data_IF_316728717901
#
_entry.id   IF_316728717901
#
_cell.length_a   1.000
_cell.length_b   1.000
_cell.length_c   1.000
_cell.angle_alpha   90.00
_cell.angle_beta   90.00
_cell.angle_gamma   90.00
#
_symmetry.space_group_name_H-M   'P 1'
#
loop_
_entity.id
_entity.type
_entity.pdbx_description
1 polymer ?
#
# COMPACT_ATOMS: atom_id res chain seq x y z
N UNK A 1 -43.58 -23.27 -0.48
CA UNK A 1 -43.66 -21.89 -0.71
C UNK A 1 -43.53 -21.11 0.77
N UNK A 2 -42.81 -20.33 1.37
CA UNK A 2 -42.44 -19.36 2.12
C UNK A 2 -43.77 -18.26 2.04
N UNK A 3 -44.17 -17.75 3.06
CA UNK A 3 -45.01 -16.45 2.58
C UNK A 3 -44.44 -15.17 1.73
N UNK A 4 -43.18 -15.10 2.12
CA UNK A 4 -41.87 -14.37 1.59
C UNK A 4 -41.64 -14.15 0.31
N UNK A 5 -41.92 -15.51 0.05
CA UNK A 5 -41.12 -15.86 -1.61
C UNK A 5 -42.48 -15.71 -2.67
N UNK A 6 -43.77 -16.10 -2.30
CA UNK A 6 -45.12 -15.09 -2.32
C UNK A 6 -45.60 -13.94 -3.20
N UNK A 7 -45.02 -13.31 -2.05
CA UNK A 7 -45.02 -11.77 -1.69
C UNK A 7 -44.04 -10.80 -2.84
N UNK A 8 -42.72 -11.88 -2.75
CA UNK A 8 -41.43 -11.29 -3.52
C UNK A 8 -41.73 -11.90 -4.78
N UNK A 9 -42.77 -12.93 -5.35
CA UNK A 9 -43.18 -13.29 -7.04
C UNK A 9 -44.06 -12.11 -7.63
N UNK A 10 -45.12 -12.01 -6.45
CA UNK A 10 -46.35 -10.88 -6.72
C UNK A 10 -45.67 -9.05 -6.70
N UNK A 11 -44.44 -8.80 -6.28
CA UNK A 11 -43.42 -7.72 -6.43
C UNK A 11 -42.63 -7.54 -8.03
N UNK A 12 -42.66 -8.89 -7.91
CA UNK A 12 -41.82 -8.87 -9.51
C UNK A 12 -42.76 -8.54 -10.41
N UNK A 13 -44.20 -9.40 -10.20
CA UNK A 13 -45.07 -9.06 -11.58
C UNK A 13 -45.61 -7.85 -11.59
N UNK A 14 -45.50 -7.11 -10.89
CA UNK A 14 -45.34 -5.79 -10.65
C UNK A 14 -44.15 -4.43 -10.82
N UNK A 15 -43.14 -5.30 -11.35
CA UNK A 15 -41.52 -4.79 -12.02
C UNK A 15 -41.28 -4.09 -10.47
N UNK A 16 -41.95 -4.25 -9.45
CA UNK A 16 -41.33 -3.85 -8.33
C UNK A 16 -39.93 -4.47 -7.73
N UNK A 17 -38.65 -4.40 -8.21
CA UNK A 17 -37.85 -4.50 -8.27
C UNK A 17 -36.80 -4.45 -6.76
N UNK A 18 -37.50 -3.32 -5.67
CA UNK A 18 -37.12 -2.66 -4.80
C UNK A 18 -37.91 -3.77 -3.93
N UNK A 19 -38.82 -4.12 -3.47
CA UNK A 19 -39.45 -4.75 -2.89
C UNK A 19 -39.38 -6.16 -3.15
N UNK A 20 -38.61 -6.59 -4.30
CA UNK A 20 -38.14 -8.16 -4.44
C UNK A 20 -36.71 -8.38 -4.03
N UNK A 21 -36.03 -7.29 -4.15
CA UNK A 21 -34.75 -6.88 -2.83
C UNK A 21 -35.24 -7.33 -1.65
N UNK A 22 -35.98 -6.63 -0.88
CA UNK A 22 -36.66 -6.38 0.40
C UNK A 22 -36.84 -7.67 0.92
N UNK A 23 -37.72 -8.16 0.09
CA UNK A 23 -38.57 -9.85 0.94
C UNK A 23 -37.29 -10.74 0.27
N UNK A 24 -36.47 -10.66 -0.42
CA UNK A 24 -34.71 -11.75 -0.75
C UNK A 24 -34.35 -11.75 0.62
N UNK A 25 -34.11 -10.24 0.79
CA UNK A 25 -33.14 -9.91 2.50
C UNK A 25 -33.46 -10.66 3.35
N UNK A 26 -35.15 -10.78 3.56
CA UNK A 26 -35.57 -11.69 4.94
C UNK A 26 -36.24 -13.03 5.04
N UNK A 27 -35.36 -13.70 3.75
CA UNK A 27 -35.06 -15.02 3.62
C UNK A 27 -34.29 -15.55 4.51
N UNK A 28 -34.66 -16.70 4.96
CA UNK A 28 -33.65 -17.01 6.74
C UNK A 28 -32.24 -17.77 5.72
N UNK A 29 -31.16 -17.05 5.20
CA UNK A 29 -30.35 -17.92 4.44
C UNK A 29 -28.99 -17.65 5.20
N UNK A 30 -28.59 -18.64 5.17
CA UNK A 30 -27.11 -19.03 6.03
C UNK A 30 -26.86 -19.08 7.61
N UNK A 31 -28.17 -19.65 8.10
CA UNK A 31 -27.84 -20.17 9.42
C UNK A 31 -27.47 -21.36 9.72
N UNK A 32 -26.87 -21.98 10.42
CA UNK A 32 -26.11 -23.22 10.63
C UNK A 32 -26.99 -24.15 11.15
N UNK A 33 -26.78 -25.62 11.21
CA UNK A 33 -27.54 -26.58 11.36
C UNK A 33 -28.12 -26.98 12.43
N UNK A 34 -28.92 -26.21 13.10
CA UNK A 34 -29.73 -26.42 14.05
C UNK A 34 -31.10 -25.58 14.50
N UNK A 35 -31.51 -24.99 13.53
CA UNK A 35 -32.28 -24.34 13.57
C UNK A 35 -33.42 -24.70 12.15
N UNK A 36 -34.83 -25.11 12.72
CA UNK A 36 -36.11 -25.42 11.87
C UNK A 36 -36.81 -24.41 11.17
N UNK A 37 -35.66 -24.12 10.11
CA UNK A 37 -36.02 -22.93 9.23
C UNK A 37 -35.51 -23.06 8.02
N UNK A 38 -35.26 -24.02 7.40
CA UNK A 38 -33.97 -24.37 6.13
C UNK A 38 -34.93 -23.98 5.01
N UNK A 39 -34.84 -23.21 4.47
CA UNK A 39 -35.42 -23.42 2.73
C UNK A 39 -34.94 -24.52 1.98
N UNK A 40 -36.98 -25.34 1.69
CA UNK A 40 -36.61 -26.32 0.74
C UNK A 40 -35.46 -26.02 -0.10
N UNK A 41 -35.28 -26.75 -1.36
CA UNK A 41 -34.26 -26.26 -2.75
C UNK A 41 -35.35 -25.65 -3.91
N UNK A 42 -36.68 -25.92 -3.42
CA UNK A 42 -37.67 -25.72 -4.69
C UNK A 42 -37.41 -24.08 -4.01
N UNK A 43 -37.57 -23.73 -2.67
CA UNK A 43 -37.42 -22.18 -2.33
C UNK A 43 -36.40 -21.12 -2.92
N UNK A 44 -35.35 -22.19 -2.49
CA UNK A 44 -33.78 -21.77 -2.97
C UNK A 44 -34.05 -21.15 -4.49
N UNK A 45 -34.56 -22.76 -5.50
CA UNK A 45 -34.21 -22.41 -6.84
C UNK A 45 -35.87 -20.99 -7.06
N UNK A 46 -36.70 -21.19 -6.46
CA UNK A 46 -37.52 -19.70 -6.74
C UNK A 46 -36.71 -18.14 -6.24
N UNK A 47 -35.93 -18.38 -5.09
CA UNK A 47 -35.39 -16.68 -4.83
C UNK A 47 -34.34 -16.72 -6.21
N UNK A 48 -34.13 -17.58 -6.21
CA UNK A 48 -32.16 -17.55 -7.39
C UNK A 48 -33.35 -16.87 -8.85
N UNK A 49 -34.20 -17.92 -9.36
CA UNK A 49 -35.11 -17.64 -10.07
C UNK A 49 -35.51 -15.29 -10.35
N UNK A 50 -35.76 -15.30 -9.01
CA UNK A 50 -36.47 -13.53 -8.57
C UNK A 50 -34.99 -12.77 -8.63
N UNK A 51 -33.72 -13.32 -7.85
CA UNK A 51 -32.21 -12.90 -7.89
C UNK A 51 -32.33 -12.32 -9.40
N UNK A 52 -31.93 -13.14 -10.59
CA UNK A 52 -31.64 -13.51 -11.56
C UNK A 52 -32.37 -12.38 -11.97
N UNK A 53 -33.64 -12.14 -11.95
CA UNK A 53 -34.66 -10.96 -12.80
C UNK A 53 -34.35 -9.99 -12.22
N UNK A 54 -33.66 -9.36 -11.04
CA UNK A 54 -33.43 -8.31 -10.40
C UNK A 54 -32.38 -8.01 -11.29
N UNK A 55 -31.13 -8.80 -11.35
CA UNK A 55 -30.13 -8.29 -12.19
C UNK A 55 -30.67 -7.83 -13.57
N UNK A 56 -31.17 -8.31 -14.20
CA UNK A 56 -32.03 -8.22 -15.47
C UNK A 56 -32.18 -6.91 -15.58
N UNK A 57 -33.67 -6.88 -14.63
CA UNK A 57 -34.73 -5.45 -14.94
C UNK A 57 -34.51 -4.78 -13.86
N UNK A 58 -33.32 -4.88 -13.17
CA UNK A 58 -33.53 -3.64 -11.56
C UNK A 58 -32.41 -2.86 -12.04
N UNK A 59 -32.37 -1.37 -11.55
CA UNK A 59 -31.41 -0.69 -11.52
C UNK A 59 -29.92 -0.76 -10.80
N UNK A 60 -28.99 0.22 -10.83
CA UNK A 60 -27.58 -0.65 -10.54
C UNK A 60 -27.78 -0.74 -8.68
N UNK A 61 -28.25 0.00 -7.65
CA UNK A 61 -28.19 -0.47 -6.43
C UNK A 61 -29.27 -1.80 -6.10
N UNK A 62 -30.04 -1.93 -7.05
CA UNK A 62 -30.88 -3.48 -6.95
C UNK A 62 -30.14 -4.48 -7.26
N UNK A 63 -29.53 -4.11 -8.41
CA UNK A 63 -28.25 -5.29 -8.42
C UNK A 63 -27.43 -5.55 -7.86
N UNK A 64 -26.69 -4.35 -7.04
CA UNK A 64 -25.77 -4.60 -6.15
C UNK A 64 -26.19 -5.06 -4.71
N UNK A 65 -27.39 -4.77 -4.37
CA UNK A 65 -27.92 -5.73 -3.48
C UNK A 65 -28.44 -6.91 -3.44
N UNK A 66 -28.76 -7.44 -4.75
CA UNK A 66 -28.70 -8.74 -4.95
C UNK A 66 -27.52 -9.94 -5.18
N UNK A 67 -26.21 -9.11 -5.96
CA UNK A 67 -25.57 -9.94 -5.94
C UNK A 67 -24.57 -9.96 -4.88
N UNK A 68 -25.25 -9.22 -3.48
CA UNK A 68 -24.29 -9.46 -1.79
C UNK A 68 -25.47 -10.65 -2.10
N UNK A 69 -26.12 -10.85 -1.92
CA UNK A 69 -27.27 -11.54 -1.54
C UNK A 69 -27.05 -13.10 -2.32
N UNK A 70 -27.03 -13.14 -3.69
CA UNK A 70 -26.26 -14.27 -4.51
C UNK A 70 -25.65 -15.71 -3.90
N UNK A 71 -24.55 -14.98 -3.11
CA UNK A 71 -23.85 -16.48 -2.44
C UNK A 71 -24.23 -17.14 -1.60
N UNK A 72 -25.27 -16.39 -0.77
CA UNK A 72 -25.80 -16.95 0.54
C UNK A 72 -26.87 -17.90 0.19
N UNK A 73 -27.17 -18.08 -1.40
CA UNK A 73 -28.29 -19.26 -2.14
C UNK A 73 -27.81 -20.51 -2.20
N UNK A 74 -26.22 -20.41 -2.39
CA UNK A 74 -25.40 -21.59 -2.67
C UNK A 74 -25.12 -22.01 -3.55
N UNK A 75 -24.83 -23.30 -4.15
CA UNK A 75 -24.08 -23.31 -5.71
C UNK A 75 -24.86 -23.02 -6.36
N UNK A 76 -26.23 -23.44 -6.69
CA UNK A 76 -27.82 -23.35 -7.51
C UNK A 76 -27.59 -21.92 -8.34
N UNK A 77 -26.85 -20.73 -7.96
CA UNK A 77 -27.06 -19.73 -8.57
C UNK A 77 -25.59 -19.58 -9.75
N UNK A 78 -24.82 -21.09 -9.57
CA UNK A 78 -23.26 -20.66 -10.79
C UNK A 78 -23.76 -20.69 -12.02
N UNK A 79 -24.91 -22.02 -12.27
CA UNK A 79 -24.98 -22.20 -13.54
C UNK A 79 -25.92 -20.68 -14.14
N UNK A 80 -26.65 -20.45 -13.69
CA UNK A 80 -27.29 -18.63 -13.94
C UNK A 80 -26.54 -17.93 -14.52
N UNK A 81 -25.32 -17.35 -13.07
CA UNK A 81 -24.60 -16.54 -13.47
C UNK A 81 -23.56 -16.76 -14.52
N UNK A 82 -23.11 -18.10 -15.02
CA UNK A 82 -22.59 -18.61 -16.12
C UNK A 82 -23.17 -17.95 -17.70
N UNK A 83 -24.34 -18.19 -17.82
CA UNK A 83 -24.86 -18.18 -18.95
C UNK A 83 -25.33 -16.40 -18.86
N UNK A 84 -25.46 -15.83 -17.78
CA UNK A 84 -25.14 -14.41 -18.40
C UNK A 84 -24.37 -14.17 -19.11
N UNK A 85 -22.92 -14.25 -17.48
CA UNK A 85 -21.57 -14.13 -18.25
C UNK A 85 -21.00 -14.33 -19.88
N UNK A 86 -21.84 -15.33 -20.23
CA UNK A 86 -21.10 -15.99 -21.52
C UNK A 86 -22.14 -15.49 -22.42
N UNK A 87 -23.09 -14.85 -22.32
CA UNK A 87 -23.93 -14.31 -23.21
C UNK A 87 -23.16 -12.97 -23.71
N UNK A 88 -22.91 -12.90 -25.00
CA UNK A 88 -21.96 -11.38 -25.23
C UNK A 88 -23.40 -10.87 -25.85
N UNK A 89 -24.63 -10.95 -26.10
CA UNK A 89 -25.81 -9.99 -26.51
C UNK A 89 -25.92 -9.25 -24.82
N UNK A 90 -26.21 -9.88 -23.99
CA UNK A 90 -26.35 -9.37 -22.48
C UNK A 90 -25.42 -8.05 -22.22
N UNK A 91 -25.65 -6.69 -21.36
CA UNK A 91 -25.88 -5.96 -21.11
C UNK A 91 -24.53 -5.83 -20.29
N UNK A 92 -23.60 -5.47 -20.65
CA UNK A 92 -21.96 -5.62 -20.26
C UNK A 92 -22.50 -4.91 -18.42
N UNK A 93 -23.44 -4.48 -17.93
CA UNK A 93 -23.10 -4.03 -16.62
C UNK A 93 -24.02 -5.82 -15.83
N UNK A 94 -24.94 -5.72 -16.59
CA UNK A 94 -25.38 -7.51 -15.55
C UNK A 94 -24.37 -8.15 -15.93
N UNK A 95 -23.68 -8.63 -16.75
CA UNK A 95 -22.44 -9.27 -16.97
C UNK A 95 -21.35 -8.99 -16.36
N UNK A 96 -21.16 -7.91 -15.62
CA UNK A 96 -20.07 -7.50 -14.71
C UNK A 96 -20.68 -8.05 -13.37
N UNK A 97 -21.78 -8.04 -13.23
CA UNK A 97 -22.59 -8.43 -11.81
C UNK A 97 -22.72 -9.84 -11.72
N UNK A 98 -22.53 -10.68 -12.73
CA UNK A 98 -22.71 -12.04 -12.95
C UNK A 98 -21.23 -12.24 -12.11
N UNK A 99 -19.92 -12.11 -12.81
CA UNK A 99 -18.56 -12.46 -13.31
C UNK A 99 -18.41 -12.38 -11.80
N UNK A 100 -18.42 -10.68 -11.15
CA UNK A 100 -18.13 -10.17 -9.79
C UNK A 100 -18.45 -11.24 -8.88
N UNK A 101 -19.82 -11.48 -8.80
CA UNK A 101 -20.35 -12.69 -7.86
C UNK A 101 -20.29 -14.23 -8.18
N UNK A 102 -19.78 -14.38 -9.23
CA UNK A 102 -19.12 -15.99 -9.68
C UNK A 102 -18.04 -16.05 -9.05
N UNK A 103 -17.18 -15.03 -8.64
CA UNK A 103 -15.55 -14.76 -8.06
C UNK A 103 -15.71 -15.22 -6.97
N UNK A 104 -16.68 -15.58 -6.05
CA UNK A 104 -17.07 -16.41 -4.96
C UNK A 104 -17.26 -17.26 -4.80
N UNK A 105 -17.03 -18.48 -6.40
CA UNK A 105 -17.44 -19.47 -6.25
C UNK A 105 -16.14 -20.46 -6.62
N UNK A 106 -15.33 -21.44 -5.87
CA UNK A 106 -14.48 -22.08 -6.28
C UNK A 106 -14.90 -23.63 -7.36
N UNK A 107 -15.17 -23.13 -8.55
CA UNK A 107 -15.81 -23.65 -9.57
C UNK A 107 -15.15 -23.71 -10.73
N UNK A 108 -13.91 -24.76 -11.69
CA UNK A 108 -13.70 -24.79 -12.27
C UNK A 108 -14.51 -24.40 -13.71
N UNK A 109 -15.57 -24.51 -13.90
CA UNK A 109 -16.14 -23.47 -15.08
C UNK A 109 -16.10 -22.15 -14.89
N UNK A 110 -16.48 -21.46 -13.72
CA UNK A 110 -16.16 -20.31 -13.15
C UNK A 110 -14.61 -19.76 -14.21
N UNK A 111 -13.85 -20.62 -13.49
CA UNK A 111 -12.30 -20.36 -13.84
C UNK A 111 -12.62 -20.13 -15.34
N UNK A 112 -12.74 -20.81 -15.68
CA UNK A 112 -12.53 -21.03 -17.50
C UNK A 112 -13.43 -19.82 -18.28
N UNK A 113 -14.44 -19.59 -17.57
CA UNK A 113 -15.38 -18.19 -17.90
C UNK A 113 -14.70 -17.43 -18.01
N UNK A 114 -14.29 -16.90 -16.90
CA UNK A 114 -13.61 -15.11 -16.72
C UNK A 114 -12.30 -15.31 -17.20
N UNK A 115 -11.81 -16.66 -17.55
CA UNK A 115 -10.16 -16.55 -18.44
C UNK A 115 -11.15 -16.61 -19.81
N UNK A 116 -11.58 -16.94 -20.45
CA UNK A 116 -12.25 -16.75 -21.61
C UNK A 116 -12.59 -15.41 -22.36
N UNK A 117 -13.26 -14.63 -20.82
CA UNK A 117 -13.20 -12.93 -21.07
C UNK A 117 -12.10 -12.25 -21.12
N UNK A 118 -10.67 -12.55 -20.36
CA UNK A 118 -9.56 -11.99 -20.64
C UNK A 118 -8.93 -12.16 -21.64
N UNK A 119 -8.88 -13.53 -22.27
CA UNK A 119 -8.79 -14.04 -23.81
C UNK A 119 -9.36 -13.31 -24.98
N UNK A 120 -10.95 -12.64 -24.71
CA UNK A 120 -11.67 -12.27 -25.88
C UNK A 120 -11.32 -10.80 -26.26
N UNK A 121 -10.46 -10.22 -27.45
CA UNK A 121 -10.53 -9.26 -27.70
C UNK A 121 -11.21 -7.93 -27.40
N UNK A 122 -12.60 -8.15 -27.55
CA UNK A 122 -13.93 -7.67 -27.68
C UNK A 122 -14.17 -7.28 -26.47
N UNK A 123 -13.79 -8.13 -25.27
CA UNK A 123 -14.15 -7.96 -23.73
C UNK A 123 -14.11 -6.35 -23.74
N UNK A 124 -14.87 -5.17 -23.22
CA UNK A 124 -14.61 -3.74 -22.62
C UNK A 124 -13.43 -4.20 -21.35
N UNK A 125 -12.90 -3.16 -20.91
CA UNK A 125 -11.64 -2.98 -20.37
C UNK A 125 -12.79 -3.14 -18.43
N UNK A 126 -13.36 -2.90 -18.30
CA UNK A 126 -14.15 -2.87 -17.33
C UNK A 126 -14.47 -4.06 -16.83
N UNK A 127 -15.23 -5.44 -18.01
CA UNK A 127 -15.32 -6.43 -17.72
C UNK A 127 -14.02 -7.31 -17.48
N UNK A 128 -13.14 -7.11 -18.29
CA UNK A 128 -11.82 -7.71 -18.25
C UNK A 128 -11.17 -7.59 -16.45
N UNK A 129 -11.07 -5.94 -16.22
CA UNK A 129 -10.73 -5.82 -15.31
C UNK A 129 -11.30 -6.55 -13.74
N UNK A 130 -12.78 -6.50 -13.94
CA UNK A 130 -13.92 -7.67 -13.21
C UNK A 130 -13.03 -8.55 -13.42
N UNK A 131 -13.14 -9.64 -14.25
CA UNK A 131 -12.65 -10.76 -14.45
C UNK A 131 -11.23 -11.17 -13.91
N UNK A 132 -10.03 -10.45 -13.86
CA UNK A 132 -8.92 -10.20 -13.18
C UNK A 132 -9.27 -10.37 -11.68
N UNK A 133 -10.26 -9.85 -11.22
CA UNK A 133 -10.02 -9.31 -9.94
C UNK A 133 -10.87 -10.56 -9.12
N UNK A 134 -12.26 -11.26 -9.90
CA UNK A 134 -12.77 -12.20 -9.65
C UNK A 134 -11.72 -13.85 -9.90
N UNK A 135 -10.89 -13.55 -10.74
CA UNK A 135 -10.04 -14.70 -10.78
C UNK A 135 -9.10 -14.72 -9.16
N UNK A 136 -8.72 -13.30 -8.72
CA UNK A 136 -7.98 -13.14 -8.11
C UNK A 136 -8.54 -13.34 -6.74
N UNK A 137 -9.49 -13.11 -6.27
CA UNK A 137 -10.30 -13.74 -5.55
C UNK A 137 -10.76 -15.13 -5.26
N UNK A 138 -10.65 -15.98 -6.35
CA UNK A 138 -10.97 -17.92 -6.19
C UNK A 138 -9.60 -18.43 -5.92
N UNK A 139 -8.61 -17.35 -5.99
CA UNK A 139 -7.68 -17.85 -5.25
C UNK A 139 -6.51 -19.42 -6.02
N UNK A 140 -5.93 -19.96 -5.30
CA UNK A 140 -5.01 -21.23 -5.68
C UNK A 140 -6.19 -21.72 -6.95
N UNK A 141 -7.18 -21.93 -7.03
CA UNK A 141 -7.99 -22.48 -8.07
C UNK A 141 -7.74 -22.12 -9.70
N UNK A 142 -7.85 -20.44 -9.46
CA UNK A 142 -7.34 -19.95 -10.38
C UNK A 142 -5.89 -19.98 -11.40
N UNK A 143 -4.56 -20.00 -10.25
CA UNK A 143 -3.45 -20.25 -10.47
C UNK A 143 -3.18 -20.88 -11.87
N UNK A 144 -3.42 -22.37 -12.30
CA UNK A 144 -2.92 -22.74 -13.24
C UNK A 144 -3.52 -21.72 -14.38
N UNK A 145 -4.24 -21.85 -14.33
CA UNK A 145 -4.90 -21.27 -15.95
C UNK A 145 -4.40 -19.80 -16.18
N UNK A 146 -4.55 -18.63 -15.21
CA UNK A 146 -3.65 -17.58 -14.88
C UNK A 146 -2.21 -17.76 -15.72
N UNK A 147 -1.82 -18.85 -15.02
CA UNK A 147 -0.38 -19.21 -15.73
C UNK A 147 0.18 -19.78 -17.23
N UNK A 148 -1.15 -20.55 -17.65
CA UNK A 148 -0.90 -20.44 -19.20
C UNK A 148 -1.25 -19.21 -19.86
N UNK A 149 -2.01 -18.30 -19.23
CA UNK A 149 -1.86 -17.11 -20.09
C UNK A 149 -0.56 -15.81 -19.89
N UNK A 150 0.43 -16.46 -18.85
CA UNK A 150 1.79 -15.85 -18.92
C UNK A 150 2.87 -16.45 -20.32
N UNK A 151 2.34 -17.65 -20.60
CA UNK A 151 3.22 -18.40 -20.80
C UNK A 151 3.39 -18.03 -22.48
N UNK A 152 4.28 -18.04 -23.24
CA UNK A 152 4.86 -17.75 -24.61
C UNK A 152 4.27 -19.11 -25.34
N UNK A 153 3.09 -19.10 -26.09
CA UNK A 153 3.05 -20.44 -26.35
C UNK A 153 3.79 -20.70 -27.55
N UNK A 154 4.57 -22.30 -27.21
CA UNK A 154 5.93 -22.37 -28.56
C UNK A 154 5.22 -23.30 -29.17
N UNK A 155 3.99 -23.24 -29.86
CA UNK A 155 3.84 -23.39 -31.18
C UNK A 155 3.46 -22.12 -31.76
N UNK A 156 4.27 -22.50 -33.55
CA UNK A 156 4.46 -21.24 -33.83
C UNK A 156 3.65 -20.90 -34.62
N UNK A 157 1.95 -21.27 -34.94
CA UNK A 157 0.98 -20.81 -35.13
C UNK A 157 0.09 -20.70 -33.85
N UNK A 158 0.45 -20.49 -32.76
CA UNK A 158 -0.12 -20.30 -31.81
C UNK A 158 -0.79 -18.46 -31.86
N UNK A 159 -1.73 -18.19 -30.98
CA UNK A 159 -1.89 -16.35 -31.13
C UNK A 159 -1.14 -16.48 -29.93
N UNK A 160 -0.25 -15.06 -30.08
CA UNK A 160 0.22 -14.44 -28.45
C UNK A 160 -0.98 -13.62 -27.98
N UNK A 161 -0.68 -14.12 -26.62
CA UNK A 161 -1.45 -13.50 -25.97
C UNK A 161 -1.32 -12.00 -25.81
N UNK A 162 -2.50 -11.04 -25.97
CA UNK A 162 -2.42 -9.91 -25.76
C UNK A 162 -1.34 -9.19 -24.52
N UNK A 163 -1.08 -8.05 -24.49
CA UNK A 163 -0.02 -7.31 -23.29
C UNK A 163 -0.91 -7.16 -22.42
N UNK A 164 -2.15 -6.62 -22.44
CA UNK A 164 -3.22 -6.74 -21.67
C UNK A 164 -3.67 -7.23 -20.41
N UNK A 165 -3.85 -8.57 -21.75
CA UNK A 165 -4.88 -9.86 -20.94
C UNK A 165 -3.17 -10.37 -19.66
N UNK A 166 -2.17 -10.39 -20.37
CA UNK A 166 -0.83 -10.90 -19.82
C UNK A 166 -0.91 -10.44 -18.26
N UNK A 167 -0.49 -8.55 -18.46
CA UNK A 167 -0.91 -7.87 -17.15
C UNK A 167 -2.02 -7.98 -16.37
N UNK A 168 -3.59 -8.54 -17.15
CA UNK A 168 -4.48 -8.75 -16.14
C UNK A 168 -4.52 -9.81 -15.26
N UNK A 169 -3.34 -10.88 -16.07
CA UNK A 169 -3.24 -12.15 -15.48
C UNK A 169 -1.98 -12.05 -13.97
N UNK A 170 -1.30 -11.31 -14.31
CA UNK A 170 0.15 -11.14 -13.26
C UNK A 170 -0.62 -10.50 -12.01
N UNK A 171 -1.66 -9.38 -12.73
CA UNK A 171 -2.63 -8.88 -11.45
C UNK A 171 -3.38 -9.76 -10.98
N UNK A 172 -3.87 -10.49 -11.23
CA UNK A 172 -4.98 -11.49 -10.59
C UNK A 172 -3.96 -12.35 -10.30
N UNK A 173 -3.01 -12.96 -10.38
CA UNK A 173 -1.55 -13.65 -9.31
C UNK A 173 -1.32 -12.89 -8.39
N UNK A 174 -0.84 -11.09 -8.28
CA UNK A 174 -0.72 -10.41 -7.40
C UNK A 174 -1.43 -10.69 -6.23
N UNK A 175 -2.64 -10.52 -6.84
CA UNK A 175 -4.22 -10.60 -5.65
C UNK A 175 -3.93 -11.96 -4.70
N UNK A 176 -4.10 -12.76 -5.05
CA UNK A 176 -3.95 -14.52 -4.47
C UNK A 176 -3.03 -14.57 -3.42
N UNK A 177 -1.70 -13.73 -3.51
CA UNK A 177 -1.00 -13.55 -2.18
C UNK A 177 -0.59 -15.18 -1.84
N UNK A 178 -0.28 -16.18 -2.89
CA UNK A 178 0.09 -17.44 -2.55
C UNK A 178 1.10 -18.04 -2.73
N UNK A 179 1.89 -18.59 -2.43
CA UNK A 179 3.38 -19.12 -2.60
C UNK A 179 3.43 -19.59 -4.13
N UNK A 180 2.08 -20.51 -4.20
CA UNK A 180 2.36 -21.01 -5.70
C UNK A 180 1.98 -20.22 -6.68
N UNK A 181 1.33 -18.97 -6.45
CA UNK A 181 2.07 -17.64 -7.20
C UNK A 181 2.98 -17.43 -7.79
N UNK A 182 4.19 -17.70 -6.76
CA UNK A 182 5.53 -17.17 -6.93
C UNK A 182 6.18 -17.46 -8.82
N UNK A 183 6.08 -19.29 -8.60
CA UNK A 183 6.93 -19.50 -10.12
C UNK A 183 6.28 -19.11 -11.38
N UNK A 184 4.39 -18.84 -11.37
CA UNK A 184 4.53 -18.07 -12.84
C UNK A 184 5.04 -16.67 -12.62
N UNK A 185 4.82 -15.62 -11.69
CA UNK A 185 5.63 -14.54 -11.83
C UNK A 185 6.78 -14.17 -11.94
N UNK A 186 7.52 -15.82 -11.70
CA UNK A 186 9.18 -15.55 -11.75
C UNK A 186 9.16 -15.98 -13.45
N UNK A 187 8.45 -16.14 -13.92
CA UNK A 187 8.53 -16.36 -15.55
C UNK A 187 8.31 -15.19 -16.32
N UNK A 188 7.85 -14.13 -16.04
CA UNK A 188 7.52 -12.82 -16.79
C UNK A 188 8.37 -11.59 -16.03
N UNK A 189 9.19 -11.46 -15.04
CA UNK A 189 10.27 -10.61 -15.02
C UNK A 189 10.95 -10.27 -15.65
N UNK A 190 11.08 -11.11 -16.85
CA UNK A 190 11.93 -10.52 -17.99
C UNK A 190 11.12 -10.02 -19.39
N UNK A 191 9.87 -10.40 -19.05
CA UNK A 191 8.90 -10.13 -19.96
C UNK A 191 9.77 -8.59 -21.18
N UNK A 192 9.43 -8.82 -22.60
CA UNK A 192 9.44 -7.76 -23.65
C UNK A 192 8.91 -6.32 -23.11
N UNK A 193 7.61 -6.56 -22.25
CA UNK A 193 6.67 -5.07 -21.89
C UNK A 193 7.40 -4.74 -20.82
N UNK A 194 7.66 -3.55 -20.50
CA UNK A 194 8.37 -3.44 -18.99
C UNK A 194 6.96 -2.86 -18.37
N UNK A 195 6.03 -2.84 -18.47
CA UNK A 195 4.60 -2.70 -17.84
C UNK A 195 4.17 -4.37 -16.91
N UNK A 196 4.29 -5.42 -17.35
CA UNK A 196 4.48 -6.90 -17.44
C UNK A 196 5.65 -7.12 -15.94
N UNK A 197 6.91 -6.87 -16.47
CA UNK A 197 7.51 -6.66 -15.40
C UNK A 197 7.79 -5.97 -14.41
N UNK A 198 7.19 -4.67 -14.73
CA UNK A 198 6.93 -4.07 -13.15
C UNK A 198 5.79 -4.45 -12.43
N UNK A 199 4.95 -4.99 -12.86
CA UNK A 199 3.89 -5.82 -12.00
C UNK A 199 4.51 -6.98 -11.48
N UNK A 200 5.14 -7.76 -12.25
CA UNK A 200 5.83 -8.98 -11.71
C UNK A 200 6.78 -8.76 -10.48
N UNK A 201 7.55 -7.40 -10.45
CA UNK A 201 8.85 -7.30 -9.68
C UNK A 201 7.76 -6.98 -8.56
N UNK A 202 6.52 -6.25 -8.43
CA UNK A 202 6.17 -5.67 -7.21
C UNK A 202 5.12 -7.14 -6.65
N UNK A 203 4.22 -7.31 -7.33
CA UNK A 203 3.62 -8.63 -6.91
C UNK A 203 4.96 -9.57 -6.24
N UNK A 204 5.98 -9.83 -6.39
CA UNK A 204 6.92 -11.03 -6.14
C UNK A 204 7.38 -10.02 -4.45
N UNK A 205 7.45 -8.68 -4.88
CA UNK A 205 7.79 -8.06 -3.82
C UNK A 205 7.61 -8.31 -2.37
N UNK A 206 6.35 -8.89 -2.52
CA UNK A 206 5.24 -9.20 -1.02
C UNK A 206 5.40 -10.58 -0.59
N UNK A 207 6.06 -11.48 -1.32
CA UNK A 207 6.54 -12.60 -0.84
C UNK A 207 8.20 -13.23 -0.04
N UNK A 208 8.12 -13.45 0.70
CA UNK A 208 9.33 -13.69 1.72
C UNK A 208 9.94 -15.12 1.16
N UNK A 209 10.61 -14.92 0.01
CA UNK A 209 11.13 -15.71 -0.76
C UNK A 209 12.38 -15.55 -1.32
N UNK A 210 13.59 -16.03 -0.53
CA UNK A 210 15.20 -15.77 -0.98
C UNK A 210 15.40 -15.35 -2.21
N UNK A 211 14.88 -16.63 -3.39
CA UNK A 211 14.76 -15.87 -4.26
C UNK A 211 14.96 -15.06 -5.22
N UNK A 212 13.62 -14.30 -4.62
CA UNK A 212 13.26 -13.24 -5.18
C UNK A 212 14.19 -11.81 -4.36
N UNK A 213 15.17 -12.18 -3.62
CA UNK A 213 16.04 -10.73 -3.66
C UNK A 213 16.69 -10.53 -4.44
N UNK A 214 17.59 -11.77 -4.57
CA UNK A 214 18.10 -12.21 -6.20
C UNK A 214 17.43 -11.26 -7.26
N UNK A 215 15.87 -11.71 -7.76
CA UNK A 215 15.31 -11.57 -9.05
C UNK A 215 15.42 -9.82 -8.87
N UNK A 216 15.04 -9.15 -7.55
CA UNK A 216 14.72 -7.56 -7.52
C UNK A 216 16.40 -6.86 -7.03
N UNK A 217 17.24 -7.39 -7.08
CA UNK A 217 18.65 -7.29 -7.03
C UNK A 217 19.09 -7.20 -8.75
N UNK A 218 18.93 -8.32 -9.78
CA UNK A 218 18.86 -7.95 -11.27
C UNK A 218 18.03 -6.99 -11.69
N UNK A 219 16.68 -6.66 -11.19
CA UNK A 219 15.55 -5.43 -11.55
C UNK A 219 16.38 -3.87 -11.27
N UNK A 220 17.07 -3.92 -10.31
CA UNK A 220 17.43 -2.33 -10.16
C UNK A 220 18.48 -2.17 -11.69
N UNK A 221 19.00 -2.93 -12.17
CA UNK A 221 19.56 -2.67 -13.87
C UNK A 221 18.63 -2.61 -14.89
N UNK A 222 17.59 -2.86 -15.03
CA UNK A 222 16.31 -2.82 -15.46
C UNK A 222 16.44 -1.80 -16.71
N UNK A 223 16.35 -1.87 -17.88
CA UNK A 223 16.15 -0.32 -18.76
C UNK A 223 15.30 0.41 -18.20
N UNK A 224 13.98 -0.56 -18.11
CA UNK A 224 12.71 0.74 -17.66
C UNK A 224 12.67 1.56 -16.28
N UNK A 225 12.59 2.61 -16.22
CA UNK A 225 12.74 3.36 -14.65
C UNK A 225 11.76 2.92 -13.81
N UNK A 226 10.87 2.46 -14.37
CA UNK A 226 9.44 1.99 -13.59
C UNK A 226 9.73 0.10 -13.05
N UNK A 227 10.77 -0.39 -13.34
CA UNK A 227 10.93 -1.78 -12.94
C UNK A 227 11.75 -1.80 -11.98
N UNK A 228 13.25 -0.84 -11.98
CA UNK A 228 14.49 -0.20 -10.97
C UNK A 228 13.41 0.60 -9.95
N UNK A 229 12.59 1.29 -9.99
CA UNK A 229 11.94 1.90 -9.11
C UNK A 229 11.27 0.85 -8.24
N UNK A 230 10.29 -0.24 -9.08
CA UNK A 230 9.64 -1.20 -7.72
C UNK A 230 10.58 -2.10 -7.20
N UNK A 231 11.67 -2.09 -7.94
CA UNK A 231 12.50 -3.19 -7.30
C UNK A 231 13.57 -3.17 -6.30
N UNK A 232 13.86 -1.37 -6.65
CA UNK A 232 13.99 -0.94 -5.36
C UNK A 232 13.40 -0.32 -3.54
N UNK A 233 11.97 0.01 -4.66
CA UNK A 233 11.10 -0.29 -2.90
C UNK A 233 11.23 -1.60 -2.56
N UNK A 234 11.10 -3.15 -3.62
CA UNK A 234 10.85 -4.34 -2.66
C UNK A 234 12.20 -4.65 -1.52
N UNK A 235 13.34 -4.30 -2.54
CA UNK A 235 14.63 -4.43 -1.86
C UNK A 235 14.49 -3.52 -0.23
N UNK A 236 14.00 -2.33 -0.24
CA UNK A 236 13.87 -1.53 1.06
C UNK A 236 12.88 -2.63 2.78
N UNK A 237 11.90 -3.64 2.16
CA UNK A 237 11.66 -4.13 2.93
C UNK A 237 12.02 -5.63 3.44
N UNK A 238 13.41 -5.62 2.84
CA UNK A 238 14.59 -7.13 3.22
C UNK A 238 15.53 -6.56 3.67
N UNK A 239 15.26 -5.86 5.22
CA UNK A 239 16.29 -5.72 6.08
C UNK A 239 16.68 -7.08 6.53
N UNK A 240 16.01 -7.77 6.42
CA UNK A 240 16.78 -9.59 7.22
C UNK A 240 18.45 -9.69 5.82
N UNK A 241 17.91 -9.43 4.99
CA UNK A 241 18.80 -9.77 3.67
C UNK A 241 19.94 -8.94 3.64
N UNK A 242 19.83 -7.94 4.23
CA UNK A 242 20.52 -7.04 4.61
C UNK A 242 22.60 -6.79 3.85
N UNK A 243 22.85 -7.72 4.90
CA UNK A 243 23.93 -8.33 4.69
C UNK A 243 24.69 -9.10 4.26
N UNK A 244 23.90 -10.53 4.07
CA UNK A 244 23.98 -11.29 3.25
C UNK A 244 24.19 -10.96 1.41
N UNK A 245 22.99 -9.98 0.92
CA UNK A 245 23.18 -9.95 -0.26
C UNK A 245 24.32 -8.35 -0.30
N UNK A 246 24.47 -7.84 0.18
CA UNK A 246 24.79 -6.54 0.50
C UNK A 246 24.12 -5.52 0.13
N UNK A 247 22.80 -5.06 0.29
CA UNK A 247 21.73 -4.30 -0.41
C UNK A 247 22.33 -2.75 -0.37
N UNK A 248 23.07 -2.18 0.62
CA UNK A 248 23.14 -1.24 0.52
C UNK A 248 24.19 -0.99 -0.69
N UNK A 249 25.31 -1.63 -1.06
CA UNK A 249 26.03 -1.18 -2.50
C UNK A 249 25.26 -1.36 -3.61
N UNK A 250 24.13 -2.95 -3.47
CA UNK A 250 23.17 -2.84 -4.73
C UNK A 250 22.31 -1.92 -4.98
N UNK A 251 22.28 -1.00 -4.07
CA UNK A 251 20.92 0.25 -4.08
C UNK A 251 21.96 1.74 -4.35
N UNK A 252 22.91 1.54 -3.76
CA UNK A 252 24.08 3.23 -3.84
C UNK A 252 23.99 3.32 -5.22
N UNK A 253 24.41 2.76 -6.14
CA UNK A 253 24.89 3.56 -7.41
C UNK A 253 22.92 4.28 -8.05
N UNK A 254 21.95 3.63 -7.52
CA UNK A 254 20.28 4.42 -8.31
C UNK A 254 19.96 5.72 -7.26
N UNK A 255 21.31 6.19 -6.30
CA UNK A 255 21.34 7.54 -6.07
C UNK A 255 21.73 8.40 -7.04
N UNK A 256 22.19 7.91 -7.63
CA UNK A 256 23.15 8.69 -9.09
C UNK A 256 21.88 8.45 -10.50
N UNK A 257 20.39 7.94 -10.19
CA UNK A 257 20.09 7.09 -11.84
C UNK A 257 19.70 8.33 -12.50
N UNK A 258 18.90 8.06 -13.77
CA UNK A 258 18.44 9.28 -14.41
C UNK A 258 16.89 9.83 -14.50
N UNK A 259 16.54 9.12 -13.31
CA UNK A 259 14.92 9.35 -12.70
C UNK A 259 15.19 9.48 -11.52
N UNK A 260 14.66 10.50 -10.91
CA UNK A 260 14.74 11.17 -9.72
C UNK A 260 13.27 10.32 -9.06
N UNK A 261 12.73 9.38 -9.90
CA UNK A 261 11.95 8.70 -8.98
C UNK A 261 12.86 7.51 -8.18
N UNK A 262 13.64 7.37 -9.13
CA UNK A 262 14.53 5.99 -8.66
C UNK A 262 15.66 6.63 -7.68
N UNK A 263 16.18 7.74 -7.98
CA UNK A 263 17.21 8.26 -6.82
C UNK A 263 16.33 8.52 -5.24
N UNK A 264 14.98 8.42 -5.44
CA UNK A 264 14.30 9.38 -4.33
C UNK A 264 13.98 7.33 -3.15
N UNK A 265 13.38 6.94 -4.61
CA UNK A 265 13.17 5.29 -3.54
C UNK A 265 14.76 4.19 -3.06
N UNK A 266 15.85 4.67 -3.88
CA UNK A 266 16.79 4.25 -3.29
C UNK A 266 17.41 5.03 -1.92
N UNK A 267 17.19 6.24 -1.69
CA UNK A 267 17.29 7.27 -0.88
C UNK A 267 16.32 6.53 0.43
N UNK A 268 15.11 6.16 -0.22
CA UNK A 268 13.93 5.90 1.21
C UNK A 268 14.66 4.27 1.10
N UNK A 269 14.75 3.80 0.80
CA UNK A 269 15.24 2.48 1.07
C UNK A 269 16.99 2.19 2.01
N UNK A 270 18.06 3.02 1.58
CA UNK A 270 19.08 3.37 2.60
C UNK A 270 18.77 4.15 3.52
N UNK A 271 17.72 4.92 3.67
CA UNK A 271 17.34 5.02 5.08
C UNK A 271 16.98 3.97 5.98
N UNK A 272 16.28 3.34 5.47
CA UNK A 272 15.29 2.14 5.82
C UNK A 272 16.16 1.75 7.05
N UNK A 273 17.20 0.92 5.69
CA UNK A 273 18.29 0.07 6.56
C UNK A 273 19.70 0.37 7.43
N UNK A 274 19.01 1.88 7.84
CA UNK A 274 19.74 2.19 8.93
C UNK A 274 21.21 1.64 9.39
N UNK A 275 22.02 1.99 8.31
CA UNK A 275 23.08 1.32 8.62
C UNK A 275 24.33 2.92 8.29
N UNK A 276 25.92 2.98 8.89
CA UNK A 276 26.95 4.20 9.05
C UNK A 276 26.99 4.01 7.00
N UNK A 277 27.03 2.96 6.47
CA UNK A 277 27.17 2.53 5.60
C UNK A 277 26.24 3.38 4.15
N UNK A 278 25.10 3.08 4.40
CA UNK A 278 24.05 3.71 4.16
C UNK A 278 23.82 5.40 4.29
N UNK A 279 23.87 5.39 5.43
CA UNK A 279 24.25 7.18 5.57
C UNK A 279 25.37 8.18 5.16
N UNK A 280 26.45 7.69 5.27
CA UNK A 280 27.79 8.17 3.87
C UNK A 280 27.28 7.69 2.61
N UNK A 281 26.60 6.96 1.96
CA UNK A 281 26.13 7.03 0.62
C UNK A 281 24.93 8.25 0.43
N UNK A 282 24.18 8.25 1.69
CA UNK A 282 23.18 9.31 1.05
C UNK A 282 24.16 10.88 1.54
N UNK A 283 25.33 11.49 2.24
CA UNK A 283 25.40 12.32 2.69
C UNK A 283 26.45 12.46 1.45
N UNK A 284 27.06 11.67 0.61
CA UNK A 284 27.86 12.27 -0.27
C UNK A 284 26.89 12.43 -1.38
N UNK A 285 25.75 12.12 -1.89
CA UNK A 285 24.71 12.88 -2.24
C UNK A 285 24.76 14.35 -2.15
N UNK A 286 24.16 14.07 -1.13
CA UNK A 286 23.26 15.31 -0.75
C UNK A 286 24.64 16.13 -0.70
N UNK A 287 25.78 16.49 -0.59
CA UNK A 287 26.29 17.28 -0.71
C UNK A 287 27.81 17.61 -1.71
N UNK A 288 26.42 17.13 -2.87
CA UNK A 288 26.94 16.89 -4.35
C UNK A 288 26.16 18.41 -4.69
N UNK A 289 26.98 19.18 -5.54
CA UNK A 289 26.19 20.64 -6.01
C UNK A 289 25.45 20.66 -7.24
N UNK A 290 25.59 19.13 -7.71
CA UNK A 290 24.78 18.95 -8.62
C UNK A 290 22.95 18.28 -8.75
N UNK A 291 23.12 17.81 -7.48
CA UNK A 291 22.18 17.36 -6.98
C UNK A 291 20.89 18.35 -6.50
N UNK A 292 20.03 17.96 -7.07
CA UNK A 292 18.44 18.62 -7.26
C UNK A 292 18.22 19.41 -6.01
N UNK A 293 17.30 20.26 -5.46
CA UNK A 293 17.24 20.40 -4.41
C UNK A 293 15.73 19.79 -3.84
N UNK A 294 14.75 19.54 -4.58
CA UNK A 294 14.08 18.58 -4.14
C UNK A 294 14.30 17.33 -3.98
N UNK A 295 15.78 16.26 -4.32
CA UNK A 295 16.28 15.23 -3.97
C UNK A 295 16.97 15.54 -2.59
N UNK A 296 17.55 16.61 -2.36
CA UNK A 296 18.34 17.21 -1.05
C UNK A 296 17.46 17.02 0.09
N UNK A 297 15.95 17.36 -0.54
CA UNK A 297 15.37 17.25 0.78
C UNK A 297 14.73 15.77 1.55
N UNK A 298 14.89 14.91 -0.08
CA UNK A 298 14.30 13.55 0.30
C UNK A 298 15.61 12.93 0.83
N UNK A 299 16.83 12.78 0.87
CA UNK A 299 18.13 12.57 1.21
C UNK A 299 18.37 13.18 2.54
N UNK A 300 17.98 14.15 3.30
CA UNK A 300 17.56 14.69 4.56
C UNK A 300 16.40 14.01 5.31
N UNK A 301 15.70 13.44 4.79
CA UNK A 301 14.52 13.08 4.88
C UNK A 301 15.20 11.06 5.50
N UNK A 302 15.51 10.88 4.54
CA UNK A 302 16.37 9.44 4.46
C UNK A 302 17.53 9.32 5.07
N UNK A 303 18.27 10.08 5.84
CA UNK A 303 19.46 10.86 6.51
C UNK A 303 18.88 10.79 7.99
N UNK A 304 17.63 11.35 8.56
CA UNK A 304 17.18 11.14 9.74
C UNK A 304 15.95 9.80 10.29
N UNK A 305 15.65 9.05 8.79
CA UNK A 305 15.18 7.63 8.67
C UNK A 305 16.30 6.81 9.71
N UNK A 306 17.79 6.84 8.95
CA UNK A 306 18.83 6.11 9.75
C UNK A 306 19.05 5.97 11.28
N UNK A 307 18.64 7.14 11.81
CA UNK A 307 18.55 7.37 13.17
C UNK A 307 19.89 6.43 13.36
N UNK A 308 21.19 6.58 13.14
CA UNK A 308 22.56 6.36 13.26
C UNK A 308 23.23 7.32 13.84
N UNK A 309 24.34 7.18 14.74
CA UNK A 309 25.16 8.72 14.97
C UNK A 309 25.89 8.84 13.84
N UNK A 310 25.98 8.16 12.80
CA UNK A 310 27.00 9.12 11.91
C UNK A 310 25.57 9.71 10.93
N UNK A 311 24.95 9.46 10.60
CA UNK A 311 23.64 10.24 10.06
C UNK A 311 22.74 11.59 10.92
N UNK A 312 23.08 11.60 12.18
CA UNK A 312 23.19 12.98 12.75
C UNK A 312 24.07 13.84 13.01
N UNK A 313 25.50 13.79 12.93
CA UNK A 313 26.65 14.32 12.24
C UNK A 313 26.34 14.55 11.17
N UNK A 314 26.24 13.74 10.05
CA UNK A 314 26.24 14.58 8.63
C UNK A 314 24.84 15.42 8.39
N UNK A 315 23.66 15.56 9.47
CA UNK A 315 22.60 16.78 9.28
C UNK A 315 23.51 17.90 9.52
N UNK A 316 23.79 17.51 11.10
CA UNK A 316 24.81 18.65 11.37
C UNK A 316 25.65 19.10 10.26
N UNK A 317 26.79 18.62 9.97
CA UNK A 317 27.50 19.07 9.05
C UNK A 317 26.38 19.39 7.84
N UNK A 318 25.65 18.83 7.66
CA UNK A 318 24.50 19.47 6.41
C UNK A 318 23.94 20.79 6.85
N UNK A 319 23.51 21.30 7.86
CA UNK A 319 23.25 22.80 8.76
C UNK A 319 24.56 23.54 8.09
N UNK A 320 25.67 23.68 7.99
CA UNK A 320 26.76 24.34 8.11
C UNK A 320 27.10 24.92 6.07
N UNK A 321 26.81 24.08 5.44
CA UNK A 321 26.67 24.51 3.99
C UNK A 321 25.35 24.65 3.09
N UNK A 322 24.20 24.10 3.62
CA UNK A 322 22.73 24.29 3.04
C UNK A 322 21.78 25.46 2.67
N UNK A 323 21.68 25.23 1.28
CA UNK A 323 20.03 26.90 1.51
C UNK A 323 19.47 26.38 2.60
N UNK A 324 18.43 27.45 3.39
CA UNK A 324 17.76 27.60 4.25
C UNK A 324 16.52 27.02 3.96
N UNK A 325 15.88 26.58 2.92
CA UNK A 325 15.10 25.18 2.61
C UNK A 325 15.50 23.75 3.19
N UNK A 326 16.40 23.84 3.08
CA UNK A 326 17.52 22.13 3.42
C UNK A 326 17.55 22.52 4.95
N UNK A 327 18.29 23.39 5.33
CA UNK A 327 18.23 23.82 7.17
C UNK A 327 16.93 23.82 7.94
N UNK A 328 15.89 24.17 7.26
CA UNK A 328 14.99 24.13 8.19
C UNK A 328 14.21 22.86 8.09
N UNK A 329 14.25 21.87 7.35
CA UNK A 329 13.92 20.47 7.20
C UNK A 329 14.85 19.67 7.77
N UNK A 330 16.31 19.90 7.89
CA UNK A 330 17.05 19.61 8.80
C UNK A 330 16.87 19.59 10.20
N UNK A 331 16.53 20.35 10.69
CA UNK A 331 15.95 21.26 12.16
C UNK A 331 14.55 20.21 12.28
N UNK A 332 13.34 20.74 11.45
CA UNK A 332 12.39 20.20 11.94
C UNK A 332 12.69 18.27 12.13
N UNK A 333 13.40 17.93 11.08
CA UNK A 333 13.51 16.37 11.30
C UNK A 333 14.41 16.02 12.71
N UNK A 334 15.30 16.91 13.12
CA UNK A 334 15.63 16.46 14.25
C UNK A 334 15.08 16.62 15.79
N UNK A 335 14.19 17.64 15.42
CA UNK A 335 12.90 17.54 16.28
C UNK A 335 12.45 16.29 16.65
N UNK A 336 12.31 15.14 15.79
CA UNK A 336 11.42 14.06 15.82
C UNK A 336 12.23 13.18 16.18
N UNK A 337 13.10 13.16 16.51
CA UNK A 337 14.38 12.21 16.82
C UNK A 337 13.67 11.56 18.25
N UNK A 338 13.49 10.32 17.92
CA UNK A 338 12.97 9.29 18.89
C UNK A 338 13.55 8.59 19.70
N UNK A 339 14.64 8.06 19.22
CA UNK A 339 15.68 7.57 20.31
C UNK A 339 16.55 8.04 21.73
N UNK A 340 15.90 7.65 22.99
CA UNK A 340 16.48 8.43 23.92
C UNK A 340 18.09 9.00 23.72
N UNK A 341 19.13 7.92 23.07
CA UNK A 341 20.42 8.23 23.25
C UNK A 341 20.53 9.51 22.18
N UNK A 342 19.64 9.27 21.35
CA UNK A 342 20.35 10.61 20.04
C UNK A 342 19.43 11.81 20.84
N UNK A 343 18.13 11.79 21.27
CA UNK A 343 17.79 12.93 21.43
C UNK A 343 19.01 14.28 22.47
N UNK A 344 19.41 13.76 22.94
CA UNK A 344 20.49 15.07 23.44
C UNK A 344 21.41 15.51 22.46
N UNK A 345 21.80 14.31 21.69
CA UNK A 345 22.71 14.84 20.70
C UNK A 345 21.97 16.00 19.27
N UNK A 346 21.04 15.87 19.36
CA UNK A 346 20.48 16.19 18.34
C UNK A 346 19.93 17.88 19.10
N UNK A 347 19.36 17.68 19.94
CA UNK A 347 19.36 18.95 21.10
C UNK A 347 20.80 19.86 20.91
N UNK A 348 21.26 19.07 21.30
CA UNK A 348 23.33 20.14 21.37
C UNK A 348 23.10 20.58 19.76
N UNK A 349 23.09 19.55 18.39
CA UNK A 349 22.94 20.39 17.25
C UNK A 349 22.68 21.32 16.79
N UNK A 350 21.03 21.50 17.82
CA UNK A 350 19.76 22.13 17.37
C UNK A 350 20.75 24.18 18.21
N UNK A 351 21.30 23.65 19.57
CA UNK A 351 21.83 24.79 19.90
C UNK A 351 23.21 25.36 19.68
N UNK A 352 23.87 24.31 19.31
CA UNK A 352 25.38 24.81 18.18
C UNK A 352 24.99 25.90 17.26
N UNK A 353 24.16 25.13 16.11
CA UNK A 353 23.34 25.60 14.92
C UNK A 353 22.88 26.88 15.25
N UNK A 354 22.26 27.28 16.27
CA UNK A 354 21.31 28.37 16.77
C UNK A 354 22.58 29.56 17.37
N UNK A 355 23.57 28.94 17.88
CA UNK A 355 24.79 30.09 17.87
C UNK A 355 25.94 29.96 17.28
N UNK A 356 25.70 29.70 16.03
CA UNK A 356 26.81 29.29 14.99
C UNK A 356 27.36 30.78 14.17
N UNK A 357 26.56 31.71 14.51
CA UNK A 357 26.32 33.01 13.37
C UNK A 357 26.16 32.88 12.00
N UNK A 358 25.82 31.77 11.04
CA UNK A 358 25.38 31.53 10.33
C UNK A 358 24.11 32.42 9.50
N UNK A 359 24.36 32.97 8.10
CA UNK A 359 23.33 33.42 7.93
C UNK A 359 22.22 33.21 8.09
N UNK A 360 21.54 31.55 7.90
CA UNK A 360 20.30 31.31 7.97
C UNK A 360 19.61 31.21 9.81
N UNK A 361 20.77 31.43 10.49
CA UNK A 361 20.52 31.72 12.12
C UNK A 361 19.46 33.26 12.23
N UNK A 362 19.77 33.99 11.60
CA UNK A 362 19.30 35.06 11.21
C UNK A 362 17.29 35.07 11.48
N UNK A 363 17.32 34.07 10.45
CA UNK A 363 15.81 34.74 9.81
C UNK A 363 15.06 33.76 10.94
N UNK A 364 13.74 34.44 11.01
CA UNK A 364 12.78 33.79 11.97
C UNK A 364 12.11 32.60 11.62
N UNK A 365 11.74 32.30 10.21
CA UNK A 365 11.56 30.74 10.08
C UNK A 365 12.28 29.64 10.77
N UNK A 366 13.70 30.06 11.01
CA UNK A 366 14.78 29.08 11.20
C UNK A 366 14.64 28.94 12.83
N UNK A 367 14.69 30.28 13.21
CA UNK A 367 14.47 29.94 14.66
C UNK A 367 13.10 29.60 15.27
N UNK A 368 12.36 29.92 14.67
CA UNK A 368 10.97 29.60 14.81
C UNK A 368 10.65 27.97 15.05
N UNK A 369 11.42 27.62 13.63
CA UNK A 369 11.67 25.67 13.78
C UNK A 369 12.91 25.28 14.60
N UNK A 370 13.89 25.72 15.27
CA UNK A 370 14.61 25.32 16.56
C UNK A 370 13.76 25.56 17.58
N UNK A 371 13.24 26.49 18.00
CA UNK A 371 12.40 26.52 19.04
C UNK A 371 11.59 25.70 19.01
N UNK A 372 10.84 25.24 18.39
CA UNK A 372 9.62 23.96 17.47
C UNK A 372 10.15 23.00 17.94
N UNK A 373 11.83 22.56 17.37
CA UNK A 373 12.16 21.33 17.45
C UNK A 373 12.70 21.22 19.04
N UNK A 374 13.10 22.10 19.60
CA UNK A 374 13.91 21.70 20.75
C UNK A 374 12.62 21.73 21.57
N UNK A 375 11.47 22.41 21.76
CA UNK A 375 10.38 21.45 22.67
C UNK A 375 9.74 20.26 22.12
N UNK A 376 10.04 20.27 21.07
CA UNK A 376 9.71 18.47 20.80
C UNK A 376 10.52 17.12 21.17
N UNK A 377 11.70 17.69 21.54
CA UNK A 377 12.90 16.88 21.81
C UNK A 377 12.48 16.74 23.32
N UNK A 378 12.25 17.56 24.03
CA UNK A 378 11.55 17.64 25.41
C UNK A 378 12.91 17.88 26.55
N UNK A 379 14.44 18.04 25.91
CA UNK A 379 15.38 18.01 26.63
C UNK A 379 15.96 18.97 27.64
N UNK A 380 16.30 18.79 28.76
CA UNK A 380 16.45 19.89 29.60
C UNK A 380 17.24 21.05 29.75
N UNK A 381 18.40 20.47 28.35
CA UNK A 381 19.86 21.58 27.99
C UNK A 381 19.04 22.27 27.28
N UNK A 382 17.76 22.00 26.36
CA UNK A 382 17.36 23.04 25.57
C UNK A 382 16.96 24.57 26.52
N UNK A 383 16.65 24.57 27.48
CA UNK A 383 16.19 25.42 28.76
C UNK A 383 16.51 26.52 28.48
N UNK A 384 17.65 27.24 28.29
CA UNK A 384 18.72 28.35 27.97
C UNK A 384 18.66 28.74 26.65
N UNK A 385 18.45 28.04 25.90
CA UNK A 385 18.00 28.51 24.40
C UNK A 385 17.06 28.87 24.21
N UNK A 386 16.27 28.32 24.46
CA UNK A 386 14.98 28.68 24.48
C UNK A 386 14.10 29.82 25.44
N UNK A 387 14.76 29.79 26.79
CA UNK A 387 14.68 31.42 27.28
C UNK A 387 15.26 32.33 26.84
N UNK A 388 16.40 32.55 25.97
CA UNK A 388 16.67 33.43 25.20
C UNK A 388 15.93 33.66 23.56
N UNK A 389 15.30 32.78 23.07
CA UNK A 389 14.38 32.85 21.87
C UNK A 389 13.00 33.53 22.31
N UNK A 390 12.73 33.06 23.67
CA UNK A 390 11.64 33.63 24.59
C UNK A 390 11.45 35.43 24.53
N UNK A 391 12.80 35.79 24.37
CA UNK A 391 13.29 37.16 24.23
C UNK A 391 13.27 37.91 23.07
N UNK A 392 13.24 37.08 21.72
CA UNK A 392 13.40 37.58 20.42
C UNK A 392 12.85 38.50 19.85
N UNK A 393 13.14 39.46 19.27
CA UNK A 393 12.42 40.83 18.61
C UNK A 393 11.07 40.28 17.90
N UNK A 394 11.36 39.14 17.01
CA UNK A 394 10.03 38.33 16.14
C UNK A 394 9.12 37.95 16.82
N UNK A 395 8.09 38.26 16.99
CA UNK A 395 6.89 37.87 18.02
C UNK A 395 6.43 36.64 17.32
N UNK A 396 6.71 35.74 16.40
CA UNK A 396 6.39 34.56 16.06
C UNK A 396 7.42 33.37 16.88
N UNK A 397 8.99 33.81 16.69
CA UNK A 397 9.91 32.94 17.53
C UNK A 397 9.59 33.20 19.00
N UNK A 398 8.95 34.21 19.48
CA UNK A 398 8.92 34.11 21.12
C UNK A 398 7.67 33.83 21.43
N UNK A 399 6.50 33.56 20.91
CA UNK A 399 5.63 32.75 20.84
C UNK A 399 5.98 30.94 20.97
N UNK A 400 6.44 30.43 19.88
CA UNK A 400 7.07 29.46 19.69
C UNK A 400 8.27 29.01 20.90
N UNK A 401 8.91 29.52 21.50
CA UNK A 401 9.98 30.03 22.27
C UNK A 401 9.34 29.10 23.64
N UNK A 402 7.84 30.40 24.04
CA UNK A 402 7.29 30.25 25.60
C UNK A 402 6.27 29.10 25.03
N UNK A 403 5.74 28.52 24.22
CA UNK A 403 5.45 27.01 23.80
C UNK A 403 5.97 25.90 24.90
N UNK A 404 7.35 25.80 24.14
CA UNK A 404 8.20 24.98 24.40
C UNK A 404 8.92 24.69 25.66
N UNK A 405 9.20 25.97 26.02
CA UNK A 405 9.34 26.11 27.53
C UNK A 405 7.98 25.34 28.34
N UNK A 406 6.64 25.80 27.82
CA UNK A 406 5.81 25.45 28.74
C UNK A 406 5.69 23.82 28.82
N UNK A 407 6.05 23.37 27.44
CA UNK A 407 5.83 21.74 27.13
C UNK A 407 6.74 21.25 28.46
N UNK A 408 8.04 21.60 28.05
CA UNK A 408 9.49 21.16 29.03
C UNK A 408 8.72 21.19 30.71
N UNK A 409 8.28 22.14 31.18
CA UNK A 409 7.78 22.49 32.62
C UNK A 409 6.85 21.77 33.30
N UNK A 410 5.73 21.16 32.27
CA UNK A 410 5.27 20.03 32.15
C UNK A 410 5.38 18.24 32.11
N UNK A 411 6.26 18.23 31.43
CA UNK A 411 7.02 17.05 31.42
C UNK A 411 7.84 16.52 32.68
N UNK A 412 8.42 17.56 33.36
CA UNK A 412 9.22 17.20 34.46
C UNK A 412 7.98 17.28 35.43
N UNK A 413 7.21 17.81 35.39
CA UNK A 413 5.93 17.54 36.68
C UNK A 413 5.47 16.22 36.66
N UNK A 414 5.51 15.54 35.53
CA UNK A 414 4.81 14.08 35.55
C UNK A 414 5.84 13.16 35.70
N UNK A 415 7.03 13.33 35.36
CA UNK A 415 8.18 12.96 35.79
C UNK A 415 8.29 12.43 36.95
N UNK A 416 7.92 13.77 38.13
CA UNK A 416 8.13 13.96 39.27
C UNK A 416 6.64 13.28 39.78
N UNK A 417 5.95 12.72 39.87
CA UNK A 417 4.73 11.89 40.90
C UNK A 417 5.55 10.90 41.09
N UNK A 418 5.09 10.44 42.14
CA UNK A 418 5.77 9.22 42.75
C UNK A 418 4.08 7.96 42.21
N UNK A 419 4.34 7.35 41.75
CA UNK A 419 3.63 6.05 41.33
C UNK A 419 3.20 5.39 42.84
N UNK A 420 1.94 6.12 43.04
CA UNK A 420 1.54 5.60 44.06
C UNK A 420 0.94 4.25 43.84
N UNK A 421 1.53 3.46 44.46
CA UNK A 421 1.61 1.87 44.35
C UNK A 421 -0.16 1.77 45.21
N UNK A 422 -1.04 1.83 44.45
CA UNK A 422 -2.60 0.71 44.95
C UNK A 422 -2.16 -0.51 45.13
N UNK A 423 -1.48 -0.75 46.18
CA UNK A 423 -1.62 -2.07 47.32
C UNK A 423 -3.04 -2.61 47.48
N UNK A 424 -3.87 -3.18 46.37
CA UNK A 424 -5.03 -3.96 47.09
C UNK A 424 -4.60 -4.91 48.11
N UNK A 425 -4.89 -4.43 49.12
CA UNK A 425 -4.87 -5.49 50.52
C UNK A 425 -6.34 -6.65 49.64
N UNK A 426 -6.16 -7.56 49.97
CA UNK A 426 -6.69 -8.99 49.69
C UNK A 426 -7.31 -8.51 51.66
N UNK A 427 -8.20 -8.98 51.69
CA UNK A 427 -9.26 -9.37 52.91
C UNK A 427 -10.23 -10.44 52.41
#
# INVERSE_FOLDING_TARGET
MSQILKQARTAAEQENWLEVCNYLRRLPLGKKENSTGELSELAIADAIELAIQVLHQGDFQQRWDVAKLLPKLGQGVVAPLLTILEDEQEDSEVRWFAGRTLGEYEDPAVVLSLVKLLQNPDTDEELATMAAQALGNLGTSAIEELSKLLLPKLAIDAPLVEEQTRLLAVQALAQIRRSEAIEPLLQVVGDRHPEIRTAAIEALSSFHDRRITLILIKALQDPAKAVRKEAAIGLSFRTADLAEFDLVNQIKPLLNDLSIEVCRQAAIALGRFGTDEAADALFRVLKSAATPLVLKIDLVRALAWAETTASLEYLQEGLRWSAPEVCRQIITLLGRVKSPTLKAKATQILIEFLYSGQNATFEATIKQAIATSLGQLGEPQAIEALEKLAGDSERVVKLHAIAALKKLSLSDRESSQPQEKTEKVSG
#
